data_IF_243062723054
#
_entry.id   IF_243062723054
#
_cell.length_a   1.000
_cell.length_b   1.000
_cell.length_c   1.000
_cell.angle_alpha   90.00
_cell.angle_beta   90.00
_cell.angle_gamma   90.00
#
_symmetry.space_group_name_H-M   'P 1'
#
loop_
_entity.id
_entity.type
_entity.pdbx_description
1 polymer ?
#
# COMPACT_ATOMS: atom_id res chain seq x y z
N UNK A 1 -10.40 5.44 -25.40
CA UNK A 1 -8.61 5.22 -25.43
C UNK A 1 -8.51 4.36 -24.44
N UNK A 2 -8.49 2.82 -24.40
CA UNK A 2 -8.61 1.93 -23.24
C UNK A 2 -7.14 1.59 -23.57
N UNK A 3 -6.42 2.13 -22.72
CA UNK A 3 -5.12 1.88 -22.36
C UNK A 3 -4.95 0.22 -22.44
N UNK A 4 -4.01 -0.81 -22.48
CA UNK A 4 -3.33 -1.56 -22.92
C UNK A 4 -2.72 -1.95 -21.50
N UNK A 5 -3.20 -2.56 -20.77
CA UNK A 5 -2.87 -2.98 -19.55
C UNK A 5 -2.79 -4.81 -19.39
N UNK A 6 -2.44 -4.97 -21.02
CA UNK A 6 -2.21 -6.67 -20.77
C UNK A 6 -0.93 -7.07 -20.44
N UNK A 7 -0.85 -7.66 -19.43
CA UNK A 7 0.86 -7.72 -18.78
C UNK A 7 0.86 -7.55 -17.53
N UNK A 8 0.62 -8.20 -16.47
CA UNK A 8 1.03 -8.95 -15.45
C UNK A 8 0.28 -9.81 -15.26
N UNK A 9 0.22 -11.81 -14.93
CA UNK A 9 -0.09 -12.73 -14.57
C UNK A 9 -1.21 -12.13 -13.02
N UNK A 10 -2.49 -12.18 -13.45
CA UNK A 10 -3.18 -11.76 -11.94
C UNK A 10 -2.99 -13.34 -11.75
N UNK A 11 -1.83 -14.31 -11.18
CA UNK A 11 -2.02 -15.02 -10.52
C UNK A 11 -2.95 -14.93 -9.26
N UNK A 12 -3.78 -15.38 -8.80
CA UNK A 12 -4.43 -14.87 -7.67
C UNK A 12 -3.37 -16.29 -6.35
N UNK A 13 -1.93 -15.78 -5.88
CA UNK A 13 -1.85 -16.55 -5.20
C UNK A 13 -2.88 -16.40 -3.56
N UNK A 14 -2.83 -17.76 -3.07
CA UNK A 14 -3.45 -17.99 -1.30
C UNK A 14 -2.53 -17.59 -0.77
N UNK A 15 -2.92 -17.02 0.84
CA UNK A 15 -1.75 -16.45 1.53
C UNK A 15 -1.15 -17.43 1.74
N UNK A 16 -0.99 -18.68 1.64
CA UNK A 16 0.17 -19.47 1.92
C UNK A 16 1.38 -19.04 0.82
N UNK A 17 0.72 -19.75 -0.19
CA UNK A 17 1.63 -19.59 -1.32
C UNK A 17 2.63 -17.76 -1.48
N UNK A 18 1.55 -17.18 -1.44
CA UNK A 18 2.28 -15.65 -1.03
C UNK A 18 3.37 -15.51 0.22
N UNK A 19 3.23 -16.40 1.31
CA UNK A 19 3.88 -16.47 2.05
C UNK A 19 4.71 -16.77 2.27
N UNK A 20 4.83 -18.27 1.67
CA UNK A 20 5.89 -18.97 1.37
C UNK A 20 6.93 -18.37 0.32
N UNK A 21 6.49 -17.51 -0.64
CA UNK A 21 7.74 -16.62 -1.65
C UNK A 21 8.35 -15.46 -0.78
N UNK A 22 7.45 -15.38 0.06
CA UNK A 22 8.59 -13.95 0.90
C UNK A 22 9.26 -14.67 1.78
N UNK A 23 8.76 -15.77 2.61
CA UNK A 23 9.72 -16.39 3.22
C UNK A 23 11.01 -16.95 3.06
N UNK A 24 10.99 -17.49 1.77
CA UNK A 24 11.72 -17.65 0.64
C UNK A 24 13.06 -16.71 0.33
N UNK A 25 12.58 -15.38 0.29
CA UNK A 25 13.37 -14.23 0.47
C UNK A 25 14.05 -14.25 1.70
N UNK A 26 13.50 -13.65 2.19
CA UNK A 26 13.86 -13.48 3.61
C UNK A 26 15.01 -14.04 3.90
N UNK A 27 14.89 -15.59 4.11
CA UNK A 27 16.02 -17.18 4.28
C UNK A 27 16.98 -16.54 3.05
N UNK A 28 17.31 -16.39 2.44
CA UNK A 28 17.99 -15.50 1.75
C UNK A 28 18.60 -14.45 1.65
N UNK A 29 17.90 -13.36 1.82
CA UNK A 29 18.47 -12.45 2.52
C UNK A 29 19.46 -12.45 3.77
N UNK A 30 18.87 -12.92 4.50
CA UNK A 30 19.89 -13.07 5.72
C UNK A 30 20.93 -14.05 5.42
N UNK A 31 21.10 -14.78 4.81
CA UNK A 31 22.29 -15.60 4.60
C UNK A 31 23.16 -14.67 3.94
N UNK A 32 22.79 -14.08 3.29
CA UNK A 32 23.36 -12.73 2.30
C UNK A 32 24.02 -12.22 3.34
N UNK A 33 23.33 -11.23 3.62
CA UNK A 33 23.62 -10.11 5.01
C UNK A 33 24.77 -11.03 6.06
N UNK A 34 24.73 -12.41 6.32
CA UNK A 34 25.86 -13.25 7.01
C UNK A 34 26.83 -12.90 6.62
N UNK A 35 26.85 -13.29 4.57
CA UNK A 35 27.88 -13.47 3.80
C UNK A 35 29.35 -11.99 4.01
N UNK A 36 28.21 -11.37 3.68
CA UNK A 36 28.40 -10.05 3.43
C UNK A 36 29.14 -9.14 5.25
N UNK A 37 28.85 -9.20 6.41
CA UNK A 37 28.88 -9.22 7.33
C UNK A 37 30.21 -10.04 7.63
N UNK A 38 30.51 -10.95 7.21
CA UNK A 38 31.73 -12.31 7.18
C UNK A 38 32.79 -11.31 6.34
N UNK A 39 32.68 -10.98 5.29
CA UNK A 39 33.35 -10.22 4.12
C UNK A 39 33.57 -9.08 4.61
N UNK A 40 33.03 -7.76 5.28
CA UNK A 40 33.14 -6.42 5.90
C UNK A 40 34.24 -6.65 6.67
N UNK A 41 34.85 -7.81 7.57
CA UNK A 41 35.63 -7.86 8.49
C UNK A 41 37.43 -8.14 7.30
N UNK A 42 37.10 -8.33 6.13
CA UNK A 42 38.46 -8.73 5.40
C UNK A 42 38.44 -7.60 4.40
N UNK A 43 37.50 -6.69 4.30
CA UNK A 43 37.76 -5.12 3.70
C UNK A 43 38.64 -4.26 3.78
N UNK A 44 39.80 -4.01 2.91
CA UNK A 44 40.73 -3.22 3.50
C UNK A 44 40.66 -1.40 2.66
N UNK A 45 40.00 -1.61 1.58
CA UNK A 45 39.32 -0.06 1.39
C UNK A 45 37.87 0.26 1.49
N UNK A 46 38.46 1.87 1.80
CA UNK A 46 36.99 2.41 2.87
C UNK A 46 36.04 2.40 1.84
N UNK A 47 36.33 2.86 0.53
CA UNK A 47 35.08 2.97 -0.49
C UNK A 47 34.51 1.61 -0.25
N UNK A 48 35.13 0.11 -0.61
CA UNK A 48 34.46 -1.00 -0.42
C UNK A 48 34.03 -1.29 0.99
N UNK A 49 34.30 -0.55 1.81
CA UNK A 49 33.77 -1.06 3.20
C UNK A 49 32.34 -0.04 2.97
N UNK A 50 32.57 0.89 2.87
CA UNK A 50 31.34 2.11 2.97
C UNK A 50 29.80 1.51 2.34
N UNK A 51 30.37 1.30 0.28
CA UNK A 51 29.32 0.25 -0.36
C UNK A 51 28.70 -1.18 0.56
N UNK A 52 30.03 -1.57 1.17
CA UNK A 52 29.53 -2.68 1.72
C UNK A 52 28.39 -3.02 3.32
N UNK A 53 28.78 -1.56 3.84
CA UNK A 53 27.87 -1.22 5.21
C UNK A 53 26.76 -0.64 4.68
N UNK A 54 26.43 -0.02 3.37
CA UNK A 54 25.54 0.54 3.27
C UNK A 54 24.37 -0.47 2.29
N UNK A 55 25.02 -1.57 1.84
CA UNK A 55 24.34 -2.48 1.24
C UNK A 55 23.74 -3.27 2.07
N UNK A 56 24.60 -3.86 3.21
CA UNK A 56 24.01 -4.33 4.22
C UNK A 56 23.08 -3.63 5.40
N UNK A 57 22.78 -2.19 5.38
CA UNK A 57 21.77 -1.56 5.83
C UNK A 57 20.57 -1.69 4.92
N UNK A 58 20.89 -1.16 3.72
CA UNK A 58 19.44 -1.96 2.89
C UNK A 58 18.51 -2.92 2.78
N UNK A 59 19.58 -4.37 2.44
CA UNK A 59 19.23 -5.48 3.23
C UNK A 59 18.47 -5.84 4.69
N UNK A 60 19.19 -5.50 5.01
CA UNK A 60 18.04 -5.57 6.45
C UNK A 60 16.98 -4.83 6.86
N UNK A 61 16.79 -3.23 6.14
CA UNK A 61 15.62 -2.67 5.78
C UNK A 61 14.72 -3.37 5.31
N UNK A 62 15.06 -4.19 4.06
CA UNK A 62 14.08 -4.64 3.04
C UNK A 62 14.12 -6.05 3.78
N UNK A 63 14.16 -6.64 4.46
CA UNK A 63 14.25 -7.80 5.33
C UNK A 63 13.18 -8.17 6.22
N UNK A 64 13.57 -6.49 6.85
CA UNK A 64 12.13 -5.51 8.08
C UNK A 64 10.97 -5.35 7.03
N UNK A 65 11.02 -5.65 6.16
CA UNK A 65 9.85 -5.04 5.57
C UNK A 65 8.98 -6.32 4.67
N UNK A 66 10.08 -7.30 4.39
CA UNK A 66 9.16 -8.57 4.39
C UNK A 66 8.79 -9.25 5.43
N UNK A 67 9.08 -9.23 6.68
CA UNK A 67 8.68 -10.03 7.76
C UNK A 67 7.56 -9.09 8.53
N UNK A 68 7.40 -8.02 7.80
CA UNK A 68 6.50 -7.10 8.20
C UNK A 68 4.85 -7.28 7.57
N UNK A 69 5.03 -7.52 6.39
CA UNK A 69 4.05 -8.35 5.76
C UNK A 69 3.88 -9.68 5.75
N UNK A 70 4.67 -10.31 5.88
CA UNK A 70 4.83 -11.80 6.42
C UNK A 70 3.63 -11.40 7.81
N UNK A 71 4.48 -11.04 8.61
CA UNK A 71 3.63 -10.76 10.47
C UNK A 71 1.72 -10.65 9.89
N UNK A 72 1.67 -9.53 9.49
CA UNK A 72 0.27 -9.06 9.35
C UNK A 72 -0.41 -10.16 8.35
N UNK A 73 0.12 -10.47 6.76
CA UNK A 73 -0.66 -11.54 6.48
C UNK A 73 -0.81 -12.69 7.19
N UNK A 74 -0.19 -13.37 8.27
CA UNK A 74 -0.44 -14.42 9.00
C UNK A 74 -1.29 -13.59 10.37
N UNK A 75 -1.37 -12.76 10.21
CA UNK A 75 -1.89 -12.41 11.80
C UNK A 75 -0.47 -13.19 13.59
N UNK A 76 0.09 -12.78 12.90
CA UNK A 76 1.97 -13.24 13.92
C UNK A 76 2.71 -12.50 14.00
N UNK A 77 2.12 -11.02 15.10
CA UNK A 77 3.16 -10.28 15.56
C UNK A 77 3.91 -10.71 16.26
N UNK A 78 4.42 -11.51 16.70
CA UNK A 78 5.68 -12.33 17.10
C UNK A 78 6.70 -12.06 16.24
N UNK A 79 6.47 -12.32 15.16
CA UNK A 79 7.86 -11.81 14.36
C UNK A 79 8.00 -10.52 14.19
N UNK A 80 7.24 -9.55 14.82
CA UNK A 80 7.75 -8.24 14.99
C UNK A 80 8.63 -8.04 16.94
N UNK A 81 8.60 -8.75 17.04
CA UNK A 81 9.41 -8.59 18.37
C UNK A 81 10.91 -8.31 18.07
N UNK A 82 11.21 -6.56 18.42
CA UNK A 82 12.71 -6.45 18.65
C UNK A 82 12.74 -5.66 17.17
N UNK A 83 12.00 -5.54 16.39
CA UNK A 83 12.35 -4.69 15.30
C UNK A 83 11.09 -3.57 15.48
N UNK A 84 12.38 -2.16 14.84
CA UNK A 84 11.62 -1.06 15.51
C UNK A 84 11.44 -0.50 13.99
N UNK A 85 9.84 -0.36 13.99
CA UNK A 85 8.77 -0.02 13.18
C UNK A 85 8.70 1.09 12.63
N UNK A 86 9.49 1.98 13.18
CA UNK A 86 9.53 3.58 13.26
C UNK A 86 10.75 3.72 12.62
N UNK A 87 11.93 3.00 12.04
CA UNK A 87 13.03 3.43 11.90
C UNK A 87 12.49 4.12 10.55
N UNK A 88 13.93 5.14 10.15
CA UNK A 88 13.91 5.95 9.56
C UNK A 88 13.72 5.34 7.65
N UNK A 89 13.79 5.62 6.61
CA UNK A 89 13.84 5.07 5.23
C UNK A 89 15.33 4.82 4.78
N UNK A 90 15.69 3.50 4.74
CA UNK A 90 17.40 3.84 4.36
C UNK A 90 17.63 3.84 2.71
N UNK A 91 18.30 4.42 2.35
CA UNK A 91 18.54 4.94 0.66
C UNK A 91 18.95 3.61 0.04
N UNK A 92 18.35 3.32 -1.51
CA UNK A 92 19.16 1.73 -2.57
C UNK A 92 20.36 2.82 -2.28
N UNK A 93 21.51 1.87 -2.18
CA UNK A 93 23.37 1.85 -2.35
C UNK A 93 23.38 1.96 -3.78
N UNK A 94 24.36 2.84 -4.10
CA UNK A 94 24.87 3.04 -5.15
C UNK A 94 25.19 1.82 -6.04
N UNK A 95 25.18 0.04 -5.58
CA UNK A 95 25.67 -1.14 -5.93
C UNK A 95 24.62 -1.50 -6.09
N UNK A 96 23.47 -1.35 -5.75
CA UNK A 96 21.82 -2.14 -5.72
C UNK A 96 22.04 -3.17 -6.90
N UNK A 97 22.04 -2.70 -7.54
CA UNK A 97 21.45 -2.87 -9.23
C UNK A 97 22.89 -3.90 -9.20
N UNK A 98 24.32 -4.10 -8.65
CA UNK A 98 25.12 -5.33 -9.46
C UNK A 98 24.70 -6.31 -8.40
N UNK A 99 24.41 -6.06 -7.11
CA UNK A 99 23.81 -7.26 -6.35
C UNK A 99 22.69 -8.16 -6.94
N UNK A 100 21.66 -7.03 -7.63
CA UNK A 100 20.41 -7.76 -7.81
C UNK A 100 20.75 -8.72 -9.51
N UNK A 101 21.68 -8.19 -9.94
CA UNK A 101 22.45 -8.47 -11.65
C UNK A 101 22.79 -9.52 -11.25
N UNK A 102 23.79 -9.82 -10.03
CA UNK A 102 24.74 -10.36 -9.43
C UNK A 102 23.73 -12.12 -8.88
N UNK A 103 23.10 -11.77 -8.64
CA UNK A 103 21.30 -13.11 -7.82
C UNK A 103 21.90 -13.84 -9.59
N UNK A 104 21.17 -15.47 -8.79
CA UNK A 104 21.03 -16.54 -10.03
C UNK A 104 19.89 -16.42 -10.85
N UNK A 105 19.61 -17.13 -11.47
CA UNK A 105 18.19 -16.96 -12.09
C UNK A 105 16.75 -17.26 -11.48
N UNK A 106 17.17 -18.36 -10.76
CA UNK A 106 15.71 -18.68 -9.77
C UNK A 106 15.81 -17.79 -8.64
N UNK A 107 16.70 -17.17 -8.45
CA UNK A 107 16.93 -16.41 -7.22
C UNK A 107 16.02 -14.70 -7.81
N UNK A 108 16.59 -14.46 -8.33
CA UNK A 108 16.68 -12.98 -9.15
C UNK A 108 14.55 -13.31 -8.95
N UNK A 109 14.34 -14.38 -10.23
CA UNK A 109 12.79 -14.50 -9.79
C UNK A 109 11.97 -14.33 -8.44
N UNK A 110 12.49 -15.16 -7.82
CA UNK A 110 11.93 -15.17 -6.86
C UNK A 110 12.08 -13.60 -5.90
N UNK A 111 13.35 -12.94 -6.07
CA UNK A 111 13.38 -11.39 -5.68
C UNK A 111 12.16 -10.13 -6.04
N UNK A 112 12.02 -10.90 -7.58
CA UNK A 112 11.31 -10.09 -8.56
C UNK A 112 9.82 -10.33 -8.00
N UNK A 113 9.49 -11.61 -8.20
CA UNK A 113 7.81 -12.50 -7.21
C UNK A 113 7.49 -11.85 -5.71
N UNK A 114 8.63 -11.45 -5.45
CA UNK A 114 8.41 -11.37 -3.67
C UNK A 114 8.22 -9.85 -3.71
N UNK A 115 9.19 -9.14 -4.59
CA UNK A 115 8.92 -7.65 -4.69
C UNK A 115 7.30 -7.00 -4.99
N UNK A 116 6.51 -8.28 -6.23
CA UNK A 116 5.71 -7.57 -6.65
C UNK A 116 4.35 -8.14 -5.39
N UNK A 117 4.48 -9.58 -4.80
CA UNK A 117 3.43 -9.43 -3.74
C UNK A 117 3.30 -8.68 -2.79
N UNK A 118 5.04 -8.21 -2.23
CA UNK A 118 4.68 -7.42 -1.11
C UNK A 118 4.23 -5.92 -1.58
N UNK A 119 4.31 -4.84 -2.98
CA UNK A 119 3.77 -4.03 -3.19
C UNK A 119 2.36 -3.96 -2.89
N UNK A 120 1.74 -5.20 -3.87
CA UNK A 120 0.53 -5.59 -4.35
C UNK A 120 -0.10 -5.71 -2.56
N UNK A 121 0.48 -6.55 -1.77
CA UNK A 121 -0.40 -6.43 -0.39
C UNK A 121 0.11 -4.83 0.29
N UNK A 122 0.73 -4.51 0.01
CA UNK A 122 0.84 -2.63 0.49
C UNK A 122 -0.64 -1.87 0.06
N UNK A 123 -0.68 -1.77 -1.33
CA UNK A 123 -1.55 -1.32 -2.27
C UNK A 123 -2.69 -1.50 -1.41
N UNK A 124 -3.29 -2.69 -1.50
CA UNK A 124 -4.76 -3.50 -0.66
C UNK A 124 -4.84 -3.11 0.57
N UNK A 125 -3.35 -2.84 1.83
CA UNK A 125 -3.85 -2.39 2.93
C UNK A 125 -4.13 -0.80 3.37
N UNK A 126 -3.21 -0.07 2.06
CA UNK A 126 -3.72 1.58 1.93
C UNK A 126 -4.94 1.73 1.72
N UNK A 127 -5.58 0.57 0.63
CA UNK A 127 -6.93 0.90 0.09
C UNK A 127 -7.94 0.71 0.90
N UNK A 128 -7.90 -0.44 1.61
CA UNK A 128 -8.87 -0.67 2.73
C UNK A 128 -8.55 0.31 4.10
N UNK A 129 -7.44 1.03 4.55
CA UNK A 129 -7.25 2.18 5.57
C UNK A 129 -7.83 2.90 4.62
N UNK A 130 -7.77 3.67 3.54
CA UNK A 130 -8.94 4.77 3.01
C UNK A 130 -9.81 4.79 2.94
N UNK A 131 -10.35 2.99 2.82
CA UNK A 131 -12.40 3.41 2.90
C UNK A 131 -12.46 2.82 4.61
N UNK A 132 -11.63 2.46 5.02
CA UNK A 132 -11.84 2.82 6.61
C UNK A 132 -12.21 3.75 7.15
N UNK A 133 -11.21 4.84 7.07
CA UNK A 133 -11.23 6.56 7.21
C UNK A 133 -12.21 7.26 6.53
N UNK A 134 -11.93 6.51 5.26
CA UNK A 134 -13.51 7.51 4.66
C UNK A 134 -14.54 6.95 5.71
N UNK A 135 -14.82 5.92 5.43
CA UNK A 135 -16.03 5.44 6.08
C UNK A 135 -16.49 5.80 7.54
N UNK A 136 -15.31 5.64 8.52
CA UNK A 136 -15.68 6.37 9.68
C UNK A 136 -15.54 7.69 9.92
N UNK A 137 -15.06 8.81 9.06
CA UNK A 137 -15.15 10.20 8.66
C UNK A 137 -16.50 10.58 8.28
N UNK A 138 -17.37 9.90 7.96
CA UNK A 138 -18.20 10.30 7.36
C UNK A 138 -19.58 10.40 8.23
N UNK A 139 -19.46 8.79 9.40
CA UNK A 139 -20.34 8.60 10.12
C UNK A 139 -20.22 9.54 11.54
N UNK A 140 -18.87 10.22 11.63
CA UNK A 140 -18.57 10.88 12.55
C UNK A 140 -19.65 12.25 12.23
N UNK A 141 -20.61 12.74 12.74
CA UNK A 141 -21.11 14.14 13.28
C UNK A 141 -19.92 14.90 12.70
N UNK A 142 -18.73 15.25 13.86
CA UNK A 142 -17.89 16.21 14.39
C UNK A 142 -17.11 16.27 12.90
N UNK A 143 -16.79 14.92 12.20
CA UNK A 143 -15.72 15.15 10.92
C UNK A 143 -16.47 15.66 10.15
N UNK A 144 -17.72 14.89 9.80
CA UNK A 144 -18.55 15.62 8.52
C UNK A 144 -18.83 16.94 8.44
N UNK A 145 -19.23 17.69 9.86
CA UNK A 145 -19.04 19.42 9.86
C UNK A 145 -17.73 19.88 9.79
N UNK A 146 -16.49 18.96 9.95
CA UNK A 146 -15.41 19.70 9.58
C UNK A 146 -15.45 19.74 8.27
N UNK A 147 -15.35 18.70 7.21
CA UNK A 147 -15.47 18.40 5.85
C UNK A 147 -16.15 19.67 5.03
N UNK A 148 -17.30 19.61 5.88
CA UNK A 148 -18.58 20.69 5.32
C UNK A 148 -18.34 21.92 5.66
N UNK A 149 -16.93 22.36 6.21
CA UNK A 149 -16.29 23.41 6.39
C UNK A 149 -15.20 23.77 5.91
N UNK A 150 -14.76 22.64 5.15
CA UNK A 150 -13.11 23.04 4.05
C UNK A 150 -13.57 22.72 3.12
N UNK A 151 -13.07 24.09 2.00
CA UNK A 151 -13.56 24.13 0.73
C UNK A 151 -13.18 22.88 -0.53
N UNK A 152 -11.95 23.04 0.16
CA UNK A 152 -10.92 21.76 -0.97
C UNK A 152 -11.22 20.41 -0.18
N UNK A 153 -12.02 19.57 0.70
CA UNK A 153 -12.67 18.16 1.06
C UNK A 153 -13.86 18.92 0.25
N UNK A 154 -14.76 19.48 0.13
CA UNK A 154 -16.09 19.63 -0.57
C UNK A 154 -15.97 19.36 -2.03
N UNK A 155 -15.09 20.48 -2.69
CA UNK A 155 -14.43 20.33 -4.06
C UNK A 155 -14.02 18.59 -4.41
N UNK A 156 -13.29 18.13 -3.13
CA UNK A 156 -12.72 16.64 -3.72
C UNK A 156 -13.55 15.69 -3.85
N UNK A 157 -14.70 15.72 -2.61
CA UNK A 157 -16.26 15.08 -2.99
C UNK A 157 -16.89 15.24 -3.63
N UNK A 158 -16.89 17.17 -4.65
CA UNK A 158 -18.10 17.19 -5.74
C UNK A 158 -17.29 16.63 -7.31
N UNK A 159 -15.95 16.31 -7.19
CA UNK A 159 -15.26 15.74 -8.31
C UNK A 159 -15.46 14.69 -8.69
N UNK A 160 -15.12 13.86 -7.18
CA UNK A 160 -15.89 11.94 -7.18
C UNK A 160 -17.08 11.65 -7.75
N UNK A 161 -17.97 12.75 -7.34
CA UNK A 161 -19.51 12.43 -7.69
C UNK A 161 -19.49 13.00 -9.06
N UNK A 162 -18.59 14.09 -9.91
CA UNK A 162 -19.22 14.63 -11.03
C UNK A 162 -18.37 13.61 -11.90
N UNK A 163 -17.05 13.12 -12.11
CA UNK A 163 -16.46 12.32 -12.89
C UNK A 163 -17.09 10.75 -12.88
N UNK A 164 -17.40 9.97 -11.80
CA UNK A 164 -18.03 8.96 -11.97
C UNK A 164 -19.38 8.89 -12.66
N UNK A 165 -19.68 8.10 -13.54
CA UNK A 165 -21.03 8.12 -14.43
C UNK A 165 -22.29 8.04 -13.11
N UNK A 166 -22.00 7.10 -12.43
CA UNK A 166 -23.04 5.82 -11.48
C UNK A 166 -23.04 7.58 -10.12
N UNK A 167 -22.15 7.98 -9.94
CA UNK A 167 -22.54 8.48 -8.53
C UNK A 167 -23.07 9.83 -8.83
N UNK A 168 -23.08 10.45 -10.22
CA UNK A 168 -23.37 11.42 -10.78
C UNK A 168 -25.23 11.29 -10.58
N UNK A 169 -25.14 10.29 -11.61
CA UNK A 169 -26.78 9.84 -12.04
C UNK A 169 -27.47 9.26 -10.45
N UNK A 170 -27.05 9.23 -9.55
CA UNK A 170 -26.93 8.71 -8.49
C UNK A 170 -27.52 10.15 -7.64
N UNK A 171 -26.78 11.00 -7.62
CA UNK A 171 -26.83 12.36 -7.29
C UNK A 171 -27.81 13.03 -7.44
N UNK A 172 -27.87 13.14 -8.89
CA UNK A 172 -29.38 14.08 -9.60
C UNK A 172 -30.60 13.43 -9.71
N UNK A 173 -30.62 12.13 -8.94
CA UNK A 173 -31.89 11.32 -9.01
C UNK A 173 -32.25 11.65 -7.75
N UNK A 174 -31.73 11.47 -6.89
CA UNK A 174 -31.94 12.14 -5.46
C UNK A 174 -32.18 13.47 -5.22
N UNK A 175 -31.46 14.22 -6.37
CA UNK A 175 -32.16 15.68 -5.91
C UNK A 175 -33.51 16.07 -6.70
N UNK A 176 -34.05 15.27 -7.75
CA UNK A 176 -35.48 15.46 -8.32
C UNK A 176 -36.44 14.90 -7.22
N UNK A 177 -35.99 13.83 -6.36
CA UNK A 177 -36.93 13.04 -6.25
C UNK A 177 -37.10 14.27 -4.60
N UNK A 178 -36.46 14.85 -3.47
CA UNK A 178 -36.26 16.15 -3.23
C UNK A 178 -37.34 17.29 -3.57
N UNK A 179 -36.83 17.50 -4.50
CA UNK A 179 -37.73 18.38 -5.17
C UNK A 179 -39.52 18.05 -5.36
N UNK A 180 -39.38 17.03 -6.12
CA UNK A 180 -40.83 16.30 -6.12
C UNK A 180 -41.46 16.27 -4.90
N UNK A 181 -41.09 16.15 -3.85
CA UNK A 181 -41.77 15.92 -2.05
C UNK A 181 -41.55 17.06 -1.57
N UNK A 182 -41.22 18.26 -1.74
CA UNK A 182 -41.22 19.83 -1.46
C UNK A 182 -42.72 20.07 -2.18
N UNK A 183 -42.70 19.38 -3.70
CA UNK A 183 -44.29 20.41 -4.36
C UNK A 183 -45.10 19.52 -3.61
N UNK A 184 -45.08 18.17 -3.42
CA UNK A 184 -46.29 17.63 -3.11
C UNK A 184 -46.86 18.39 -1.82
N UNK A 185 -45.61 18.50 -0.42
CA UNK A 185 -46.05 18.99 0.67
C UNK A 185 -46.76 20.45 0.55
N UNK A 186 -46.18 21.13 -0.45
CA UNK A 186 -46.50 22.72 -0.85
C UNK A 186 -48.05 22.41 -1.41
N UNK A 187 -48.65 21.68 -2.07
CA UNK A 187 -49.76 21.61 -2.89
C UNK A 187 -51.11 20.95 -1.66
N UNK A 188 -50.50 20.62 -0.58
CA UNK A 188 -51.39 19.55 0.72
C UNK A 188 -51.42 20.82 1.49
N UNK A 189 -50.70 22.26 1.82
CA UNK A 189 -50.86 23.04 2.80
C UNK A 189 -51.93 24.34 1.76
N UNK A 190 -51.94 24.17 0.47
CA UNK A 190 -52.72 25.27 -0.38
C UNK A 190 -54.10 24.39 -0.72
N UNK A 191 -54.67 23.36 0.22
CA UNK A 191 -55.61 22.85 -0.26
C UNK A 191 -56.51 22.39 1.11
N UNK A 192 -56.13 23.12 1.96
CA UNK A 192 -56.72 22.94 3.61
C UNK A 192 -56.78 24.66 4.03
N UNK A 193 -56.47 25.50 3.20
CA UNK A 193 -57.53 26.83 3.52
C UNK A 193 -58.54 26.98 2.05
#
# INVERSE_FOLDING_TARGET
MADEYEGLSEEQYTVEEAVAVLEKTVERKRSEIEGLEKKAKRLKNEDSKRLNAELIAYMKADVTAYVTVIADMTDDSSMLEGIDLDADPVPAPENYADYVNGLGADDLENELEAQSIRADYCDAVVEDLCVNIGQSALESKKMLKALLDDPFALEQIGEVIFYDDYLYDLFVSLSEEKAKDKGKKKKKKSKKD
#
